data_IF_123149105587
#
_entry.id   IF_123149105587
#
_cell.length_a   1.000
_cell.length_b   1.000
_cell.length_c   1.000
_cell.angle_alpha   90.00
_cell.angle_beta   90.00
_cell.angle_gamma   90.00
#
_symmetry.space_group_name_H-M   'P 1'
#
loop_
_entity.id
_entity.type
_entity.pdbx_description
1 polymer ?
#
# COMPACT_ATOMS: atom_id res chain seq x y z
N UNK A 1 -4.86 -21.74 23.33
CA UNK A 1 -5.52 -22.35 22.66
C UNK A 1 -7.02 -21.77 22.30
N UNK A 2 -7.53 -21.99 23.41
CA UNK A 2 -9.02 -21.17 23.55
C UNK A 2 -8.97 -19.89 22.70
N UNK A 3 -7.83 -19.37 23.26
CA UNK A 3 -8.45 -17.80 22.59
C UNK A 3 -8.14 -17.74 21.16
N UNK A 4 -7.04 -18.56 21.05
CA UNK A 4 -6.67 -18.42 19.07
C UNK A 4 -7.94 -18.70 18.75
N UNK A 5 -8.82 -19.72 19.00
CA UNK A 5 -10.10 -20.00 18.35
C UNK A 5 -11.08 -19.39 18.03
N UNK A 6 -11.19 -18.86 19.65
CA UNK A 6 -12.13 -17.51 19.87
C UNK A 6 -11.76 -16.28 18.83
N UNK A 7 -11.05 -15.83 18.45
CA UNK A 7 -10.23 -15.15 17.34
C UNK A 7 -10.54 -15.29 16.17
N UNK A 8 -10.07 -17.00 16.11
CA UNK A 8 -10.54 -17.27 14.71
C UNK A 8 -12.10 -17.31 14.32
N UNK A 9 -13.34 -17.68 15.29
CA UNK A 9 -14.24 -17.43 15.00
C UNK A 9 -14.74 -16.03 14.72
N UNK A 10 -14.18 -15.29 15.76
CA UNK A 10 -14.50 -13.64 15.44
C UNK A 10 -14.38 -13.16 13.86
N UNK A 11 -13.11 -13.18 13.89
CA UNK A 11 -11.98 -12.48 12.47
C UNK A 11 -12.51 -13.58 11.38
N UNK A 12 -12.74 -14.58 11.26
CA UNK A 12 -12.93 -15.27 10.18
C UNK A 12 -14.03 -15.73 10.15
N UNK A 13 -15.14 -16.37 10.77
CA UNK A 13 -15.93 -16.78 10.48
C UNK A 13 -17.34 -15.53 10.95
N UNK A 14 -16.78 -14.56 11.45
CA UNK A 14 -18.14 -13.76 11.53
C UNK A 14 -18.84 -13.61 12.22
N UNK A 15 -18.48 -14.41 13.59
CA UNK A 15 -18.84 -14.84 14.66
C UNK A 15 -19.39 -13.63 15.71
N UNK A 16 -20.16 -12.77 16.02
CA UNK A 16 -20.72 -12.16 16.79
C UNK A 16 -20.02 -11.99 18.32
N UNK A 17 -19.38 -11.13 18.66
CA UNK A 17 -18.96 -11.04 20.26
C UNK A 17 -19.48 -11.64 21.25
N UNK A 18 -20.70 -11.54 21.11
CA UNK A 18 -22.12 -12.26 21.90
C UNK A 18 -21.85 -13.89 21.84
N UNK A 19 -21.88 -14.49 20.67
CA UNK A 19 -21.71 -15.92 20.23
C UNK A 19 -20.33 -16.36 20.44
N UNK A 20 -19.18 -15.88 20.24
CA UNK A 20 -17.83 -16.09 20.97
C UNK A 20 -17.69 -16.05 22.61
N UNK A 21 -18.68 -15.46 23.22
CA UNK A 21 -18.97 -15.25 24.48
C UNK A 21 -19.32 -16.69 24.83
N UNK A 22 -20.53 -16.99 24.46
CA UNK A 22 -21.43 -18.19 24.38
C UNK A 22 -20.22 -19.60 23.98
N UNK A 23 -19.61 -19.37 23.03
CA UNK A 23 -18.47 -20.40 22.94
C UNK A 23 -17.51 -20.57 23.89
N UNK A 24 -17.22 -19.19 24.28
CA UNK A 24 -15.76 -19.74 25.48
C UNK A 24 -16.36 -20.22 26.55
N UNK A 25 -17.52 -20.14 26.97
CA UNK A 25 -18.09 -20.90 28.43
C UNK A 25 -18.17 -22.20 28.22
N UNK A 26 -18.91 -22.72 26.47
CA UNK A 26 -18.77 -24.32 26.30
C UNK A 26 -17.32 -24.94 26.10
N UNK A 27 -16.38 -24.06 25.53
CA UNK A 27 -14.88 -24.75 25.54
C UNK A 27 -14.27 -25.10 26.59
N UNK A 28 -14.82 -23.77 27.58
CA UNK A 28 -14.20 -23.78 28.90
C UNK A 28 -14.38 -25.20 29.76
N UNK A 29 -16.16 -25.15 29.92
CA UNK A 29 -16.53 -26.57 30.35
C UNK A 29 -16.44 -27.64 30.14
N UNK A 30 -16.21 -28.12 28.66
CA UNK A 30 -15.82 -29.16 27.94
C UNK A 30 -14.50 -29.32 28.46
N UNK A 31 -13.59 -28.66 28.72
CA UNK A 31 -12.23 -28.64 29.08
C UNK A 31 -11.94 -29.83 30.51
N UNK A 32 -13.00 -28.74 31.12
CA UNK A 32 -13.35 -29.11 32.81
C UNK A 32 -13.64 -30.42 32.84
N UNK A 33 -14.36 -30.49 32.06
CA UNK A 33 -15.11 -32.40 31.89
C UNK A 33 -14.11 -33.35 31.68
N UNK A 34 -13.06 -32.62 30.65
CA UNK A 34 -12.24 -33.43 29.70
C UNK A 34 -10.85 -34.31 30.83
N UNK A 35 -10.47 -32.68 31.83
CA UNK A 35 -9.75 -33.08 32.52
C UNK A 35 -10.10 -33.47 33.81
N UNK A 36 -11.24 -33.67 34.05
CA UNK A 36 -11.94 -34.57 34.94
C UNK A 36 -11.97 -33.11 36.50
N UNK A 37 -12.24 -32.39 35.75
CA UNK A 37 -12.40 -31.38 36.93
C UNK A 37 -11.36 -30.86 38.37
N UNK A 38 -9.99 -31.14 37.16
CA UNK A 38 -8.56 -30.65 38.04
C UNK A 38 -8.43 -29.19 37.14
N UNK A 39 -8.97 -28.62 36.71
CA UNK A 39 -8.99 -26.94 36.23
C UNK A 39 -8.67 -26.37 37.34
N UNK A 40 -6.99 -26.21 37.87
CA UNK A 40 -6.79 -25.61 38.69
C UNK A 40 -7.51 -23.70 38.68
N UNK A 41 -7.65 -23.21 39.45
CA UNK A 41 -7.98 -21.83 38.90
C UNK A 41 -7.27 -20.98 39.36
N UNK A 42 -5.75 -20.94 39.03
CA UNK A 42 -4.70 -20.74 37.72
C UNK A 42 -4.21 -21.01 36.31
N UNK A 43 -5.03 -21.95 35.88
CA UNK A 43 -4.75 -22.25 34.23
C UNK A 43 -5.54 -20.97 33.70
N UNK A 44 -4.52 -20.98 32.74
CA UNK A 44 -4.38 -19.31 32.07
C UNK A 44 -5.58 -19.37 30.93
N UNK A 45 -6.14 -20.52 30.83
CA UNK A 45 -8.09 -20.54 30.24
C UNK A 45 -9.10 -19.56 30.94
N UNK A 46 -8.86 -20.33 32.19
CA UNK A 46 -10.22 -19.05 33.10
C UNK A 46 -9.98 -17.88 33.52
N UNK A 47 -8.83 -17.50 32.93
CA UNK A 47 -8.13 -15.79 33.34
C UNK A 47 -8.67 -15.17 32.12
N UNK A 48 -8.52 -16.07 30.90
CA UNK A 48 -9.29 -15.48 29.50
C UNK A 48 -10.89 -14.75 29.75
N UNK A 49 -10.34 -12.77 29.36
CA UNK A 49 -11.33 -12.10 28.93
C UNK A 49 -12.93 -12.31 28.36
N UNK A 50 -13.51 -12.35 29.03
CA UNK A 50 -14.88 -12.31 28.35
C UNK A 50 -15.16 -11.67 26.85
N UNK A 51 -14.43 -10.34 27.26
CA UNK A 51 -14.53 -9.48 25.42
C UNK A 51 -13.50 -10.21 25.00
N UNK A 52 -13.90 -10.14 23.81
CA UNK A 52 -13.29 -10.77 22.40
C UNK A 52 -12.26 -9.68 22.00
N UNK A 53 -12.55 -8.82 21.69
CA UNK A 53 -11.35 -7.22 21.28
C UNK A 53 -10.39 -7.18 22.38
N UNK A 54 -10.49 -7.70 23.84
CA UNK A 54 -9.93 -8.24 24.88
C UNK A 54 -8.45 -9.18 24.26
N UNK A 55 -9.43 -10.64 24.31
CA UNK A 55 -8.63 -11.55 23.74
C UNK A 55 -7.70 -11.15 22.43
N UNK A 56 -8.83 -10.81 21.10
CA UNK A 56 -7.68 -10.36 20.17
C UNK A 56 -6.34 -9.56 20.43
N UNK A 57 -6.93 -8.28 21.60
CA UNK A 57 -5.34 -7.59 21.61
C UNK A 57 -4.86 -8.54 22.34
N UNK A 58 -4.96 -9.24 23.55
CA UNK A 58 -4.03 -10.20 24.56
C UNK A 58 -3.34 -10.88 23.33
N UNK A 59 -3.60 -11.31 22.26
CA UNK A 59 -2.77 -12.45 21.17
C UNK A 59 -2.34 -11.54 20.63
N UNK A 60 -2.29 -10.43 20.00
CA UNK A 60 -1.43 -9.25 19.76
C UNK A 60 -1.78 -9.72 18.09
N UNK A 61 -2.78 -9.92 17.21
CA UNK A 61 -2.80 -10.30 16.32
C UNK A 61 -3.63 -9.22 15.33
N UNK A 62 -3.82 -8.09 16.32
CA UNK A 62 -4.45 -7.08 15.62
C UNK A 62 -3.41 -6.44 14.59
N UNK A 63 -3.41 -6.15 13.81
CA UNK A 63 -2.33 -4.97 12.81
C UNK A 63 -2.33 -4.13 13.75
N UNK A 64 -1.07 -2.96 13.24
CA UNK A 64 -0.88 -1.51 13.76
C UNK A 64 -1.22 -0.91 12.66
N UNK A 65 -2.60 -0.39 12.57
CA UNK A 65 -2.55 0.47 11.98
C UNK A 65 -2.45 2.26 12.05
N UNK A 66 -2.35 2.63 11.20
CA UNK A 66 -2.41 4.28 11.45
C UNK A 66 -3.39 4.86 10.78
N UNK A 67 -4.22 6.24 11.50
CA UNK A 67 -5.23 6.93 11.05
C UNK A 67 -4.41 7.71 11.08
N UNK A 68 -5.17 8.80 9.92
CA UNK A 68 -4.73 10.15 9.43
C UNK A 68 -6.68 10.46 9.13
N UNK A 69 -7.07 11.77 9.48
CA UNK A 69 -8.19 12.66 8.62
C UNK A 69 -7.46 12.52 7.02
N UNK A 70 -8.40 12.57 6.20
CA UNK A 70 -8.46 12.51 4.98
C UNK A 70 -8.98 13.37 4.36
N UNK A 71 -8.94 14.42 3.74
CA UNK A 71 -9.77 15.51 2.45
C UNK A 71 -10.84 14.71 1.83
N UNK A 72 -11.86 14.90 2.07
CA UNK A 72 -12.86 13.73 0.94
C UNK A 72 -12.54 14.36 -0.56
N UNK A 73 -11.89 16.05 -0.27
CA UNK A 73 -12.61 15.98 -1.60
C UNK A 73 -10.88 16.48 -2.54
N UNK A 74 -9.80 16.56 -1.45
CA UNK A 74 -8.54 16.65 -2.39
C UNK A 74 -7.30 15.72 -1.93
N UNK A 75 -7.79 15.13 -0.78
CA UNK A 75 -6.76 13.56 -0.39
C UNK A 75 -5.97 13.65 0.45
N UNK A 76 -5.55 15.33 0.49
CA UNK A 76 -4.63 15.90 1.71
C UNK A 76 -5.08 15.30 3.21
N UNK A 77 -3.65 14.85 3.27
CA UNK A 77 -3.45 14.32 4.75
C UNK A 77 -3.64 14.45 6.58
N UNK A 78 -4.19 14.69 7.32
CA UNK A 78 -3.96 15.05 8.66
C UNK A 78 -3.92 14.30 9.29
N UNK A 79 -2.81 14.80 10.80
CA UNK A 79 -2.86 13.59 12.08
C UNK A 79 -3.75 14.31 12.99
N UNK A 80 -4.98 13.13 13.28
CA UNK A 80 -6.14 13.80 14.37
C UNK A 80 -5.65 14.64 15.20
N UNK A 81 -4.39 14.94 15.69
CA UNK A 81 -4.33 15.64 17.03
C UNK A 81 -4.37 17.11 16.39
N UNK A 82 -3.88 17.16 15.09
CA UNK A 82 -3.28 18.96 14.59
C UNK A 82 -4.04 19.16 13.49
N UNK A 83 -5.49 18.14 13.43
CA UNK A 83 -6.10 18.74 12.30
C UNK A 83 -7.13 20.26 11.99
N UNK A 84 -6.93 20.53 11.04
CA UNK A 84 -7.90 21.75 10.87
C UNK A 84 -9.29 21.67 11.13
N UNK A 85 -10.48 22.35 11.32
CA UNK A 85 -11.46 22.45 10.82
C UNK A 85 -11.98 22.39 9.38
N UNK A 86 -10.76 23.09 8.61
CA UNK A 86 -11.49 22.70 7.17
C UNK A 86 -10.15 22.60 6.43
N UNK A 87 -9.63 22.00 5.36
CA UNK A 87 -8.68 21.73 4.61
C UNK A 87 -8.37 23.31 3.81
N UNK A 88 -6.88 23.44 4.25
CA UNK A 88 -6.11 24.14 4.03
C UNK A 88 -4.63 23.74 2.88
N UNK A 89 -5.31 22.42 2.17
CA UNK A 89 -4.05 22.18 1.16
C UNK A 89 -4.59 23.21 0.05
N UNK A 90 -3.37 23.63 -0.91
CA UNK A 90 -3.46 24.27 -2.27
C UNK A 90 -2.52 23.61 -3.31
N UNK A 91 -3.23 23.50 -4.09
CA UNK A 91 -2.87 22.58 -5.75
C UNK A 91 -1.27 22.84 -6.17
N UNK A 92 -1.66 23.97 -5.85
CA UNK A 92 -0.20 25.22 -6.29
C UNK A 92 -0.18 26.14 -5.76
N UNK A 93 0.90 26.74 -5.29
CA UNK A 93 0.89 28.13 -4.38
C UNK A 93 -0.06 29.34 -5.12
N UNK A 94 0.23 29.51 -6.09
CA UNK A 94 -1.42 30.55 -6.87
C UNK A 94 -2.73 30.12 -6.67
N UNK A 95 -3.16 28.95 -6.35
CA UNK A 95 -4.07 28.81 -5.91
C UNK A 95 -4.78 28.72 -4.87
N UNK A 96 -6.15 28.79 -4.98
CA UNK A 96 -7.10 28.38 -2.64
C UNK A 96 -6.92 27.87 -2.62
N UNK A 97 -6.93 27.73 -1.40
CA UNK A 97 -7.43 26.48 -0.53
C UNK A 97 -8.25 25.60 -1.27
N UNK A 98 -8.46 24.69 -0.42
CA UNK A 98 -9.52 23.50 -1.05
C UNK A 98 -10.49 23.91 -0.04
N UNK A 99 -10.92 24.30 1.34
CA UNK A 99 -11.68 24.67 2.31
C UNK A 99 -12.61 23.82 2.69
N UNK A 100 -12.59 22.08 2.03
CA UNK A 100 -13.26 21.59 2.45
C UNK A 100 -13.62 21.15 4.26
N UNK A 101 -14.83 21.21 4.21
CA UNK A 101 -14.98 20.65 6.17
C UNK A 101 -14.44 19.14 6.41
N UNK A 102 -13.52 18.55 7.20
CA UNK A 102 -12.92 18.14 7.78
C UNK A 102 -13.64 16.91 8.89
N UNK A 103 -14.65 17.50 9.06
CA UNK A 103 -15.75 16.49 10.62
C UNK A 103 -17.07 16.82 10.27
N UNK A 104 -17.78 15.80 10.89
CA UNK A 104 -19.42 16.20 10.65
C UNK A 104 -19.46 16.70 11.83
N UNK A 105 -20.73 17.55 10.99
CA UNK A 105 -21.57 18.93 12.29
C UNK A 105 -21.91 20.06 11.68
N UNK A 106 -22.83 21.03 12.08
CA UNK A 106 -22.70 22.04 11.59
C UNK A 106 -22.06 23.25 12.48
N UNK A 107 -20.61 23.02 12.41
CA UNK A 107 -20.27 24.33 12.26
C UNK A 107 -20.54 25.28 10.85
N UNK A 108 -21.82 25.93 11.29
CA UNK A 108 -22.11 27.16 10.13
C UNK A 108 -21.55 28.67 10.77
N UNK A 109 -21.27 28.41 11.59
CA UNK A 109 -20.82 29.58 12.84
C UNK A 109 -19.92 29.54 12.63
N UNK A 110 -18.71 30.62 12.83
CA UNK A 110 -17.35 31.10 12.86
C UNK A 110 -16.81 30.63 14.14
N UNK A 111 -15.90 30.16 14.02
CA UNK A 111 -15.13 29.48 15.34
C UNK A 111 -14.80 31.13 16.14
N UNK A 112 -15.49 31.27 17.24
CA UNK A 112 -14.51 32.39 17.81
C UNK A 112 -13.27 32.06 17.92
N UNK A 113 -12.49 33.55 17.58
CA UNK A 113 -11.26 33.63 17.14
C UNK A 113 -9.99 32.91 18.18
N UNK A 114 -10.12 32.35 18.93
CA UNK A 114 -9.09 31.44 19.99
C UNK A 114 -8.66 30.19 19.79
N UNK A 115 -9.23 29.47 18.72
CA UNK A 115 -8.54 28.19 18.25
C UNK A 115 -9.04 27.74 17.04
N UNK A 116 -8.01 27.85 15.84
CA UNK A 116 -8.74 26.85 14.70
C UNK A 116 -8.48 25.28 14.80
N UNK A 117 -8.37 24.79 16.00
CA UNK A 117 -8.62 23.30 16.04
C UNK A 117 -9.80 23.11 16.96
N UNK A 118 -10.28 21.95 16.07
CA UNK A 118 -11.83 21.45 17.11
C UNK A 118 -11.46 20.92 18.38
N UNK A 119 -12.36 20.96 19.61
CA UNK A 119 -12.44 20.23 20.62
C UNK A 119 -11.71 19.05 20.49
N UNK A 120 -11.40 18.48 21.58
CA UNK A 120 -11.34 17.20 21.07
C UNK A 120 -12.35 16.42 21.51
N UNK A 121 -13.31 16.74 22.30
CA UNK A 121 -14.78 15.94 22.23
C UNK A 121 -16.14 16.13 21.43
N UNK A 122 -15.65 16.23 20.02
CA UNK A 122 -16.35 16.98 18.99
C UNK A 122 -15.68 16.38 17.57
N UNK A 123 -15.10 15.15 17.23
CA UNK A 123 -14.20 14.64 16.20
C UNK A 123 -14.53 13.74 15.50
N UNK A 124 -15.67 13.95 14.60
CA UNK A 124 -16.04 12.63 13.88
C UNK A 124 -15.79 13.10 12.47
N UNK A 125 -14.72 12.40 11.79
CA UNK A 125 -13.94 13.13 11.16
C UNK A 125 -14.89 12.17 9.23
N UNK A 126 -15.11 13.92 8.48
CA UNK A 126 -15.85 13.02 7.26
C UNK A 126 -14.89 11.71 6.97
N UNK A 127 -14.06 11.72 6.58
CA UNK A 127 -13.22 10.67 5.87
C UNK A 127 -11.73 10.15 6.50
N UNK A 128 -11.47 9.14 6.99
CA UNK A 128 -10.61 8.83 7.07
C UNK A 128 -9.54 7.57 6.45
N UNK A 129 -8.26 7.77 6.38
CA UNK A 129 -7.59 6.88 5.74
C UNK A 129 -6.29 6.23 6.37
N UNK A 130 -6.78 4.71 6.60
CA UNK A 130 -5.93 4.05 7.39
C UNK A 130 -5.15 2.68 6.42
N UNK A 131 -3.84 3.37 7.60
CA UNK A 131 -2.46 2.48 6.54
C UNK A 131 -2.32 1.35 7.85
N UNK A 132 -1.38 0.45 7.08
CA UNK A 132 -0.55 -0.53 7.70
C UNK A 132 0.65 -0.14 6.93
N UNK A 133 1.67 0.40 8.18
CA UNK A 133 3.08 0.52 7.54
C UNK A 133 3.85 -1.06 6.91
N UNK A 134 4.24 -0.65 6.04
CA UNK A 134 5.23 -1.88 5.75
C UNK A 134 6.29 -2.40 6.82
N UNK A 135 6.91 -1.65 7.30
CA UNK A 135 7.70 -2.09 8.12
C UNK A 135 6.91 -2.44 9.66
N UNK A 136 5.85 -2.48 10.10
CA UNK A 136 5.04 -2.81 11.05
C UNK A 136 4.41 -4.51 10.02
N UNK A 137 4.39 -4.11 8.76
CA UNK A 137 3.95 -5.83 8.28
C UNK A 137 4.76 -6.57 8.21
N UNK A 138 6.28 -6.29 7.60
CA UNK A 138 7.28 -6.90 8.08
C UNK A 138 7.96 -7.57 8.98
N UNK A 139 7.64 -6.51 10.12
CA UNK A 139 7.92 -7.25 11.61
C UNK A 139 7.38 -8.60 11.79
N UNK A 140 6.10 -8.68 11.58
CA UNK A 140 5.25 -9.84 11.54
C UNK A 140 5.54 -10.60 10.50
N UNK A 141 5.46 -10.51 9.05
CA UNK A 141 6.03 -11.12 8.14
C UNK A 141 6.83 -12.25 8.30
N UNK A 142 8.26 -11.63 8.68
CA UNK A 142 9.48 -11.81 9.04
C UNK A 142 9.37 -13.07 10.90
N UNK A 143 8.14 -12.83 11.10
CA UNK A 143 8.15 -13.76 12.35
C UNK A 143 7.90 -15.37 11.93
N UNK A 144 7.02 -15.40 11.02
CA UNK A 144 6.75 -16.92 10.35
C UNK A 144 8.34 -17.52 10.17
N UNK A 145 7.84 -18.59 11.16
CA UNK A 145 9.38 -19.63 11.51
C UNK A 145 9.60 -19.97 9.64
N UNK A 146 8.90 -20.17 8.39
CA UNK A 146 8.66 -20.53 7.51
C UNK A 146 9.19 -19.50 6.39
N UNK A 147 9.27 -18.22 6.51
CA UNK A 147 8.83 -17.06 5.84
C UNK A 147 10.47 -17.51 5.41
N UNK A 148 11.79 -16.68 6.25
CA UNK A 148 13.18 -16.54 5.69
C UNK A 148 13.65 -18.13 4.92
N UNK A 149 13.03 -19.21 5.76
CA UNK A 149 13.73 -20.64 4.88
C UNK A 149 13.28 -20.84 3.65
N UNK A 150 11.89 -20.23 3.20
CA UNK A 150 11.74 -20.31 1.68
C UNK A 150 11.95 -19.36 0.73
N UNK A 151 12.37 -18.31 1.47
CA UNK A 151 13.03 -17.47 0.82
C UNK A 151 14.39 -17.88 0.29
N UNK A 152 15.45 -18.39 1.08
CA UNK A 152 16.68 -19.24 0.94
C UNK A 152 16.58 -19.82 0.02
N UNK A 153 15.79 -21.20 0.37
CA UNK A 153 15.49 -22.48 -0.71
C UNK A 153 14.99 -22.02 -1.66
N UNK A 154 14.29 -20.83 -2.20
CA UNK A 154 13.87 -20.50 -3.50
C UNK A 154 14.81 -20.03 -4.13
N UNK A 155 15.04 -19.54 -4.11
CA UNK A 155 17.24 -18.78 -4.10
C UNK A 155 17.98 -19.39 -4.59
N UNK A 156 18.16 -20.41 -3.70
CA UNK A 156 19.07 -21.52 -3.97
C UNK A 156 18.49 -22.64 -5.22
N UNK A 157 17.42 -22.99 -4.90
CA UNK A 157 16.46 -23.31 -6.42
C UNK A 157 16.63 -22.61 -7.53
N UNK A 158 16.55 -21.44 -7.47
CA UNK A 158 16.89 -20.57 -8.79
C UNK A 158 18.27 -20.52 -9.40
N UNK A 159 19.13 -20.33 -8.80
CA UNK A 159 20.47 -20.81 -8.98
C UNK A 159 20.98 -22.52 -9.59
N UNK A 160 20.00 -23.70 -9.49
CA UNK A 160 20.30 -24.04 -9.93
C UNK A 160 19.96 -24.63 -11.68
N UNK A 161 18.79 -23.05 -12.09
CA UNK A 161 18.41 -23.20 -13.39
C UNK A 161 19.43 -23.03 -13.71
N UNK A 162 19.20 -22.90 -15.40
CA UNK A 162 20.24 -22.10 -16.29
C UNK A 162 19.58 -20.90 -16.55
N UNK A 163 20.99 -19.97 -16.76
CA UNK A 163 20.82 -18.39 -16.93
C UNK A 163 19.92 -18.49 -18.34
N UNK A 164 19.78 -19.24 -19.30
CA UNK A 164 19.29 -19.23 -20.62
C UNK A 164 17.94 -19.06 -20.54
N UNK A 165 16.63 -19.44 -19.63
CA UNK A 165 15.68 -19.13 -19.32
C UNK A 165 15.01 -18.32 -18.25
N UNK A 166 14.55 -17.17 -17.95
CA UNK A 166 14.05 -17.12 -17.00
C UNK A 166 12.57 -17.78 -16.59
N UNK A 167 12.77 -18.61 -15.40
CA UNK A 167 11.86 -18.67 -14.79
C UNK A 167 11.41 -18.02 -13.72
N UNK A 168 11.72 -17.09 -13.23
CA UNK A 168 11.46 -16.07 -12.24
C UNK A 168 11.62 -14.81 -11.80
N UNK A 169 11.00 -14.12 -11.74
CA UNK A 169 11.32 -12.57 -11.23
C UNK A 169 12.94 -12.58 -11.13
N UNK A 170 13.35 -13.08 -10.16
CA UNK A 170 14.21 -12.79 -9.46
C UNK A 170 15.45 -13.31 -10.64
N UNK A 171 15.68 -13.79 -11.62
CA UNK A 171 16.48 -14.06 -12.58
C UNK A 171 16.39 -13.18 -14.15
N UNK A 172 15.17 -11.56 -13.55
CA UNK A 172 15.17 -10.77 -14.50
C UNK A 172 16.33 -9.84 -14.41
N UNK A 173 16.33 -9.36 -15.57
CA UNK A 173 17.22 -7.57 -15.49
C UNK A 173 17.41 -6.82 -14.34
N UNK A 174 15.83 -6.39 -13.89
CA UNK A 174 15.41 -5.54 -13.53
C UNK A 174 15.40 -6.08 -12.11
N UNK A 175 15.98 -7.43 -11.79
CA UNK A 175 16.64 -7.68 -10.38
C UNK A 175 17.75 -7.69 -10.11
N UNK A 176 18.69 -8.07 -11.13
CA UNK A 176 20.01 -7.69 -11.00
C UNK A 176 20.46 -5.88 -11.43
N UNK A 177 20.09 -5.26 -11.98
CA UNK A 177 20.16 -3.96 -11.90
C UNK A 177 20.31 -3.68 -10.30
N UNK A 178 19.61 -3.76 -9.61
CA UNK A 178 19.12 -3.58 -7.87
C UNK A 178 20.70 -3.86 -7.11
N UNK A 179 21.03 -2.87 -6.86
CA UNK A 179 22.08 -2.99 -5.69
C UNK A 179 22.26 -2.52 -4.45
N UNK A 180 22.55 -2.82 -3.74
CA UNK A 180 22.73 -2.62 -2.26
C UNK A 180 23.49 -1.84 -1.51
N UNK A 181 23.05 -1.28 -0.46
CA UNK A 181 24.42 -0.83 0.13
C UNK A 181 25.64 -1.83 1.02
N UNK A 182 26.39 -1.65 0.75
CA UNK A 182 27.55 -2.66 1.64
C UNK A 182 26.96 -2.98 3.07
N UNK A 183 27.11 -4.76 3.77
CA UNK A 183 27.29 -5.41 4.15
C UNK A 183 27.81 -4.39 5.46
N UNK A 184 27.31 -4.51 6.85
CA UNK A 184 28.41 -3.94 8.06
C UNK A 184 29.47 -5.11 7.81
N UNK A 185 30.17 -4.88 8.77
CA UNK A 185 31.69 -5.66 9.39
C UNK A 185 31.42 -6.71 9.95
N UNK A 186 30.33 -6.57 11.18
CA UNK A 186 30.33 -6.80 12.25
C UNK A 186 28.38 -7.66 12.29
N UNK A 187 28.17 -8.57 12.89
CA UNK A 187 26.92 -8.89 12.67
C UNK A 187 26.06 -9.62 11.91
N UNK A 188 24.69 -9.97 12.20
CA UNK A 188 24.43 -10.91 10.94
C UNK A 188 24.06 -10.13 9.86
N UNK A 189 24.31 -11.17 8.94
CA UNK A 189 23.94 -10.70 7.49
C UNK A 189 22.83 -9.90 7.36
N UNK A 190 22.75 -8.92 6.99
CA UNK A 190 21.69 -8.32 6.24
C UNK A 190 20.74 -8.84 4.99
N UNK A 191 19.39 -8.74 5.63
CA UNK A 191 18.18 -9.21 4.39
C UNK A 191 17.38 -8.26 3.84
N UNK A 192 17.85 -8.36 2.44
CA UNK A 192 17.56 -7.44 1.34
C UNK A 192 16.04 -8.24 0.29
N UNK A 193 15.55 -7.58 0.80
CA UNK A 193 14.18 -8.05 0.09
C UNK A 193 13.58 -7.27 -1.21
N UNK A 194 12.74 -7.47 -1.79
CA UNK A 194 12.44 -7.05 -2.63
C UNK A 194 11.10 -7.22 -3.03
N UNK A 195 10.15 -5.59 -3.29
CA UNK A 195 8.64 -5.90 -3.35
C UNK A 195 8.02 -5.59 -4.06
N UNK A 196 6.79 -6.10 -4.75
CA UNK A 196 6.14 -5.38 -5.33
C UNK A 196 5.08 -4.68 -5.06
N UNK A 197 4.28 -3.44 -5.43
CA UNK A 197 3.28 -2.96 -4.90
C UNK A 197 1.95 -2.70 -5.98
N UNK A 198 0.75 -3.55 -5.10
CA UNK A 198 -0.40 -3.33 -6.79
C UNK A 198 -1.40 -2.34 -6.17
N UNK A 199 -1.78 -1.46 -6.95
CA UNK A 199 -2.88 -0.61 -6.91
C UNK A 199 -3.76 -0.39 -7.94
N UNK A 200 -4.62 -0.40 -7.31
CA UNK A 200 -6.15 -0.36 -8.17
C UNK A 200 -7.06 0.20 -7.59
N UNK A 201 -8.37 0.56 -8.12
CA UNK A 201 -9.43 1.15 -7.81
C UNK A 201 -10.60 0.21 -8.95
N UNK A 202 -11.34 0.46 -7.30
CA UNK A 202 -12.57 -1.00 -7.64
C UNK A 202 -13.98 0.01 -7.09
N UNK A 203 -15.33 -0.53 -7.78
CA UNK A 203 -16.28 0.32 -7.08
C UNK A 203 -16.86 -1.08 -6.11
N UNK A 204 -16.72 -0.71 -4.39
CA UNK A 204 -17.12 -1.16 -3.25
C UNK A 204 -18.55 -1.78 -3.32
N UNK A 205 -19.42 -1.36 -4.05
CA UNK A 205 -20.74 -1.49 -4.17
C UNK A 205 -20.88 -2.33 -5.46
N UNK A 206 -20.06 -2.82 -6.33
CA UNK A 206 -20.41 -3.23 -7.78
C UNK A 206 -21.00 -2.95 -8.74
N UNK A 207 -20.50 -3.24 -9.92
CA UNK A 207 -20.81 -2.32 -11.35
C UNK A 207 -22.24 -2.48 -11.76
N UNK A 208 -23.19 -2.18 -11.22
CA UNK A 208 -25.03 -1.73 -11.27
C UNK A 208 -25.12 -0.71 -12.49
N UNK A 209 -25.69 -0.91 -13.28
CA UNK A 209 -26.24 0.01 -13.81
C UNK A 209 -27.21 1.55 -13.85
N UNK A 210 -27.41 1.32 -12.85
CA UNK A 210 -28.13 2.43 -11.68
C UNK A 210 -27.49 2.72 -10.61
N UNK A 211 -26.84 1.88 -10.20
CA UNK A 211 -25.63 1.68 -9.04
C UNK A 211 -25.39 3.34 -8.26
N UNK A 212 -24.87 3.60 -7.48
CA UNK A 212 -23.86 4.92 -7.16
C UNK A 212 -22.67 4.58 -7.08
N UNK A 213 -21.71 4.86 -8.18
CA UNK A 213 -20.53 4.63 -8.48
C UNK A 213 -19.71 5.12 -7.52
N UNK A 214 -19.02 4.29 -6.51
CA UNK A 214 -18.00 4.73 -5.28
C UNK A 214 -16.46 4.18 -6.12
N UNK A 215 -15.57 4.48 -5.53
CA UNK A 215 -14.18 4.39 -6.21
C UNK A 215 -13.10 4.03 -5.11
N UNK A 216 -12.60 3.02 -4.63
CA UNK A 216 -12.16 2.75 -3.53
C UNK A 216 -10.59 2.13 -4.02
N UNK A 217 -9.41 2.57 -3.86
CA UNK A 217 -8.33 2.33 -4.04
C UNK A 217 -7.64 1.20 -2.76
N UNK A 218 -7.08 0.42 -3.64
CA UNK A 218 -6.00 -0.73 -2.49
C UNK A 218 -4.71 -0.54 -2.92
N UNK A 219 -3.75 -0.20 -1.64
CA UNK A 219 -2.25 -0.41 -1.71
C UNK A 219 -1.93 -1.92 -1.33
N UNK A 220 -1.84 -2.86 -1.51
CA UNK A 220 -1.08 -4.00 -1.45
C UNK A 220 0.26 -4.51 -1.76
N UNK A 221 0.93 -4.51 -0.84
CA UNK A 221 2.68 -5.27 -1.21
C UNK A 221 3.00 -6.54 -1.38
N UNK A 222 3.77 -7.19 -1.68
CA UNK A 222 3.83 -8.70 -1.99
C UNK A 222 5.23 -8.84 -2.03
N UNK A 223 6.03 -9.96 -0.84
CA UNK A 223 7.67 -10.14 -1.15
C UNK A 223 7.76 -10.85 -2.35
N UNK A 224 8.34 -10.14 -3.12
CA UNK A 224 8.95 -11.44 -3.99
C UNK A 224 9.80 -12.18 -4.25
N UNK A 225 10.97 -12.02 -3.22
CA UNK A 225 11.72 -13.17 -2.42
C UNK A 225 10.79 -14.67 -2.36
N UNK A 226 9.74 -14.73 -2.20
CA UNK A 226 9.16 -15.86 -1.88
C UNK A 226 8.86 -16.70 -3.56
N UNK A 227 8.64 -17.67 -3.59
CA UNK A 227 8.61 -18.57 -4.53
C UNK A 227 7.03 -18.24 -5.26
N UNK A 228 6.95 -18.39 -6.22
CA UNK A 228 5.87 -17.95 -6.92
C UNK A 228 4.59 -18.75 -6.32
N UNK A 229 4.39 -19.99 -5.62
CA UNK A 229 3.28 -20.60 -4.66
C UNK A 229 3.25 -20.03 -3.53
N UNK A 230 3.84 -18.94 -2.90
CA UNK A 230 3.47 -18.19 -1.74
C UNK A 230 3.38 -16.96 -1.81
N UNK A 231 4.05 -16.07 -3.10
CA UNK A 231 4.10 -14.95 -2.82
C UNK A 231 2.56 -14.18 -3.31
N UNK A 232 1.68 -14.42 -3.99
CA UNK A 232 0.66 -14.11 -3.84
C UNK A 232 -1.01 -14.58 -2.60
N UNK A 233 -0.21 -15.73 -1.56
CA UNK A 233 -1.12 -15.85 -0.91
C UNK A 233 -1.43 -14.88 0.35
N UNK A 234 -2.70 -14.70 0.01
CA UNK A 234 -3.29 -13.73 0.62
C UNK A 234 -2.51 -13.22 2.33
N UNK A 235 -2.37 -14.33 3.13
CA UNK A 235 -1.96 -14.38 4.33
C UNK A 235 -0.09 -13.85 4.16
N UNK A 236 0.14 -13.94 3.17
CA UNK A 236 1.37 -13.40 2.53
C UNK A 236 1.43 -11.61 2.30
N UNK A 237 0.43 -11.73 1.71
CA UNK A 237 -0.04 -9.75 1.27
C UNK A 237 0.04 -8.97 2.42
N UNK A 238 0.61 -7.78 2.17
CA UNK A 238 0.60 -6.32 2.94
C UNK A 238 -1.05 -5.52 2.18
N UNK A 239 -2.14 -5.60 3.29
CA UNK A 239 -2.61 -4.43 2.93
C UNK A 239 -2.40 -3.74 3.20
N UNK A 240 -1.97 -2.32 2.71
CA UNK A 240 -0.75 -1.29 3.81
C UNK A 240 -1.54 -0.09 3.29
N UNK A 241 -3.09 -0.50 2.62
CA UNK A 241 -3.87 0.82 2.70
C UNK A 241 -5.41 0.57 2.10
N UNK A 242 -6.28 1.21 1.71
CA UNK A 242 -7.45 1.25 1.19
C UNK A 242 -8.11 3.22 1.40
N UNK A 243 -7.47 3.93 0.37
CA UNK A 243 -8.28 5.02 0.27
C UNK A 243 -9.93 5.37 0.37
N UNK A 244 -9.98 6.21 0.99
CA UNK A 244 -11.17 6.57 2.11
C UNK A 244 -11.92 7.39 0.92
N UNK A 245 -13.26 7.31 0.34
CA UNK A 245 -13.83 7.99 0.23
C UNK A 245 -15.35 7.59 -1.51
N UNK A 246 -15.83 8.27 -1.76
CA UNK A 246 -16.59 8.09 -2.83
C UNK A 246 -15.95 7.90 -4.16
N UNK A 247 -15.02 8.89 -4.32
CA UNK A 247 -13.88 9.16 -5.66
C UNK A 247 -12.56 8.85 -5.83
N UNK A 248 -12.30 8.33 -6.76
CA UNK A 248 -10.45 7.98 -7.09
C UNK A 248 -9.70 9.49 -6.80
N UNK A 249 -8.54 9.40 -6.33
CA UNK A 249 -7.96 10.50 -6.84
C UNK A 249 -7.52 10.41 -7.86
N UNK A 250 -7.05 12.16 -7.88
CA UNK A 250 -6.85 12.46 -9.37
C UNK A 250 -5.10 12.79 -9.81
N UNK A 251 -4.65 12.57 -10.58
CA UNK A 251 -3.42 12.86 -10.50
C UNK A 251 -2.44 13.58 -10.10
N UNK A 252 -2.89 14.86 -9.03
CA UNK A 252 -2.33 15.63 -8.37
C UNK A 252 -2.57 15.31 -6.59
N UNK A 253 -3.95 14.97 -6.47
CA UNK A 253 -3.85 14.25 -5.20
C UNK A 253 -3.43 12.61 -5.06
N UNK A 254 -3.46 11.92 -5.92
CA UNK A 254 -2.42 10.69 -5.93
C UNK A 254 -1.42 10.65 -4.90
N UNK A 255 -0.73 12.09 -5.17
CA UNK A 255 0.72 12.38 -4.12
C UNK A 255 0.16 11.84 -2.97
N UNK A 256 -0.79 12.59 -2.20
CA UNK A 256 -1.27 12.32 -0.92
C UNK A 256 -1.25 11.41 -0.13
N UNK A 257 -1.60 10.42 -0.90
CA UNK A 257 -2.36 9.32 -0.19
C UNK A 257 -1.12 7.84 -0.36
N UNK A 258 0.00 8.42 -1.48
CA UNK A 258 1.53 7.35 -1.58
C UNK A 258 2.37 7.99 -0.54
N UNK A 259 2.52 9.73 -0.06
CA UNK A 259 3.55 9.76 0.42
C UNK A 259 3.95 9.10 1.75
N UNK A 260 3.43 8.75 2.45
CA UNK A 260 3.05 7.77 3.63
C UNK A 260 3.79 6.50 3.13
N UNK A 261 3.63 5.56 2.15
CA UNK A 261 3.70 4.53 1.87
C UNK A 261 5.33 4.26 1.25
N UNK A 262 5.71 5.94 0.41
CA UNK A 262 7.09 6.17 0.19
C UNK A 262 7.96 6.56 1.01
N UNK A 263 7.38 7.36 2.37
CA UNK A 263 7.85 7.66 3.70
C UNK A 263 8.65 6.31 4.14
N UNK A 264 7.86 4.95 4.09
CA UNK A 264 8.14 3.85 4.76
C UNK A 264 8.94 2.80 4.20
N UNK A 265 8.88 3.18 2.45
CA UNK A 265 9.75 2.80 1.86
C UNK A 265 11.37 3.76 1.39
N UNK A 266 11.64 5.03 1.85
CA UNK A 266 12.89 5.03 2.00
C UNK A 266 13.38 4.99 3.07
N UNK A 267 12.61 4.78 4.64
CA UNK A 267 13.32 3.93 5.77
C UNK A 267 14.04 2.39 5.61
N UNK A 268 12.97 1.77 5.03
CA UNK A 268 13.50 0.23 5.23
C UNK A 268 14.30 0.32 3.62
N UNK A 269 14.61 1.77 2.66
CA UNK A 269 15.99 1.20 1.67
C UNK A 269 17.61 1.44 2.56
N UNK A 270 17.02 1.73 3.53
CA UNK A 270 18.42 2.67 4.10
C UNK A 270 18.59 1.42 5.29
N UNK A 271 17.67 0.37 5.80
CA UNK A 271 17.08 -0.41 6.63
C UNK A 271 17.34 -0.13 8.23
N UNK A 272 16.23 -1.22 8.32
CA UNK A 272 15.81 -1.49 9.56
C UNK A 272 16.26 -2.25 10.71
N UNK A 273 17.24 -2.51 11.71
CA UNK A 273 17.08 -3.60 12.49
C UNK A 273 15.86 -4.19 13.43
N UNK A 274 15.09 -5.47 12.88
CA UNK A 274 14.02 -5.96 13.35
C UNK A 274 14.39 -7.24 13.55
N UNK A 275 13.81 -8.07 14.84
CA UNK A 275 13.08 -9.50 15.01
C UNK A 275 12.95 -10.17 13.40
N UNK A 276 13.76 -11.35 13.45
CA UNK A 276 13.05 -12.44 12.72
C UNK A 276 13.15 -13.86 12.79
N UNK A 277 12.01 -14.51 12.64
CA UNK A 277 12.07 -15.97 13.25
C UNK A 277 13.90 -17.09 13.37
N UNK A 278 14.78 -16.59 12.65
CA UNK A 278 15.99 -17.06 12.44
C UNK A 278 16.72 -16.23 13.06
N UNK A 279 16.62 -15.01 13.48
CA UNK A 279 17.53 -13.70 14.09
C UNK A 279 16.23 -13.09 15.29
N UNK A 280 16.24 -13.53 16.65
CA UNK A 280 15.18 -13.10 17.52
C UNK A 280 15.88 -11.63 18.12
N UNK A 281 17.13 -11.71 17.86
CA UNK A 281 17.73 -10.72 18.24
C UNK A 281 17.94 -9.26 17.44
N UNK A 282 17.63 -9.51 16.46
CA UNK A 282 17.44 -8.89 15.40
C UNK A 282 18.01 -9.02 14.15
N UNK A 283 17.94 -8.44 12.87
CA UNK A 283 19.40 -8.68 11.79
C UNK A 283 18.65 -7.12 11.06
N UNK A 284 19.51 -6.51 10.50
CA UNK A 284 18.74 -5.35 9.53
C UNK A 284 18.61 -5.95 8.60
N UNK A 285 16.92 -5.26 8.29
CA UNK A 285 16.39 -5.69 7.03
C UNK A 285 16.07 -4.29 6.26
N UNK A 286 16.22 -4.43 4.65
CA UNK A 286 16.26 -3.61 3.59
C UNK A 286 15.53 -4.01 2.94
N UNK A 287 15.01 -3.30 2.35
CA UNK A 287 13.62 -2.85 1.48
C UNK A 287 13.54 -2.47 -0.01
N UNK A 288 13.29 -3.00 -1.19
CA UNK A 288 13.14 -1.60 -2.39
C UNK A 288 12.30 -1.99 -3.02
N UNK A 289 11.46 -1.37 -3.44
CA UNK A 289 10.20 -1.64 -4.11
C UNK A 289 10.48 -1.80 -6.17
N UNK A 290 10.31 -2.78 -6.49
CA UNK A 290 10.77 -3.31 -7.66
C UNK A 290 10.22 -2.95 -8.70
N UNK A 291 8.58 -3.07 -8.33
CA UNK A 291 7.69 -2.58 -9.78
C UNK A 291 6.37 -2.76 -8.72
N UNK A 292 5.42 -1.86 -9.61
CA UNK A 292 4.13 -1.32 -9.49
C UNK A 292 3.35 -2.04 -10.23
N UNK A 293 2.22 -3.42 -9.75
CA UNK A 293 1.20 -3.36 -10.36
C UNK A 293 -0.12 -3.00 -10.63
N UNK A 294 -0.95 -3.25 -11.72
CA UNK A 294 -2.05 -2.25 -11.46
C UNK A 294 -2.36 -2.35 -13.05
N UNK A 295 -3.90 -1.57 -13.64
CA UNK A 295 -4.21 -1.12 -14.28
C UNK A 295 -3.49 -0.14 -15.45
N UNK A 296 -3.34 -0.13 -16.18
CA UNK A 296 -2.82 1.22 -16.91
C UNK A 296 -3.13 2.38 -16.56
N UNK A 297 -4.75 2.88 -16.43
CA UNK A 297 -5.00 4.20 -16.03
C UNK A 297 -4.33 4.41 -14.41
N UNK A 298 -4.55 3.54 -13.62
CA UNK A 298 -4.22 3.45 -12.63
C UNK A 298 -2.25 3.46 -12.25
N UNK A 299 -1.67 2.90 -13.14
CA UNK A 299 -0.57 3.03 -13.10
C UNK A 299 0.34 4.27 -13.77
N UNK A 300 -0.64 5.23 -14.54
CA UNK A 300 -0.14 6.24 -15.07
C UNK A 300 -0.06 7.28 -13.83
N UNK A 301 -1.34 7.47 -13.43
CA UNK A 301 -1.84 8.27 -12.46
C UNK A 301 -0.33 8.07 -11.54
N UNK A 302 -0.66 6.72 -10.71
CA UNK A 302 0.46 6.68 -9.67
C UNK A 302 1.81 7.12 -10.33
N UNK A 303 2.02 6.55 -11.15
CA UNK A 303 3.61 6.68 -11.63
C UNK A 303 4.16 8.09 -12.36
N UNK A 304 3.09 9.08 -12.44
CA UNK A 304 3.86 10.20 -12.78
C UNK A 304 3.19 10.74 -14.34
N UNK A 305 2.86 9.87 -14.88
CA UNK A 305 2.61 9.81 -16.53
C UNK A 305 1.14 10.26 -16.89
N UNK A 306 1.10 10.82 -18.13
CA UNK A 306 0.06 11.55 -18.67
C UNK A 306 -1.37 9.99 -19.03
N UNK A 307 -2.45 10.53 -18.72
CA UNK A 307 -3.77 9.12 -19.29
C UNK A 307 -3.48 8.74 -20.73
N UNK A 308 -4.08 7.61 -20.45
CA UNK A 308 -4.00 7.04 -22.14
C UNK A 308 -4.51 7.74 -22.96
N UNK A 309 -5.57 8.88 -22.44
CA UNK A 309 -6.42 9.82 -23.62
C UNK A 309 -5.68 10.91 -24.05
N UNK A 310 -4.19 10.92 -23.81
CA UNK A 310 -3.11 12.24 -24.15
C UNK A 310 -2.48 11.76 -24.61
N UNK A 311 -2.35 13.12 -25.54
CA UNK A 311 -1.02 12.54 -26.90
C UNK A 311 0.30 11.79 -26.84
N UNK A 312 0.63 12.25 -25.50
CA UNK A 312 1.70 12.00 -25.22
C UNK A 312 1.48 10.88 -24.00
N UNK A 313 1.28 10.02 -24.52
CA UNK A 313 0.88 8.93 -23.23
C UNK A 313 1.89 7.98 -22.99
N UNK A 314 2.26 7.49 -23.91
CA UNK A 314 3.66 6.40 -23.67
C UNK A 314 4.47 6.63 -22.43
N UNK A 315 5.24 5.36 -21.59
CA UNK A 315 6.11 5.99 -20.41
C UNK A 315 7.28 5.51 -20.74
N UNK A 316 8.04 4.75 -22.10
CA UNK A 316 8.93 4.16 -22.04
C UNK A 316 9.52 5.19 -23.77
N UNK A 317 8.85 5.90 -24.59
CA UNK A 317 9.10 6.74 -25.32
C UNK A 317 8.47 7.64 -25.72
N UNK A 318 8.89 8.77 -26.58
CA UNK A 318 8.75 10.12 -27.21
C UNK A 318 7.34 9.56 -27.92
N UNK A 319 6.47 8.86 -27.91
CA UNK A 319 5.65 8.60 -28.99
C UNK A 319 4.34 9.66 -28.39
N UNK A 320 3.52 9.93 -30.26
CA UNK A 320 2.43 10.47 -30.32
C UNK A 320 1.41 9.94 -30.51
N UNK A 321 -0.09 9.64 -29.53
CA UNK A 321 -0.86 8.56 -30.44
C UNK A 321 -1.46 9.21 -31.38
N UNK A 322 -1.26 10.16 -32.59
CA UNK A 322 -1.52 10.70 -33.77
C UNK A 322 -0.92 10.02 -34.78
N UNK A 323 0.56 9.66 -33.99
CA UNK A 323 1.45 8.81 -34.89
C UNK A 323 1.23 7.00 -34.60
N UNK A 324 0.42 6.48 -34.07
CA UNK A 324 -0.29 5.17 -33.60
C UNK A 324 -0.24 4.16 -34.77
N UNK A 325 -0.93 4.23 -36.11
CA UNK A 325 -0.99 3.73 -36.92
C UNK A 325 0.18 3.42 -37.45
N UNK A 326 1.35 4.39 -37.53
CA UNK A 326 2.48 4.12 -38.46
C UNK A 326 3.50 2.93 -37.61
N UNK A 327 2.83 2.59 -35.99
CA UNK A 327 3.47 1.23 -35.69
C UNK A 327 4.52 1.57 -35.23
N UNK A 328 5.60 2.93 -35.13
CA UNK A 328 6.67 3.19 -34.32
C UNK A 328 6.90 4.05 -33.23
N UNK A 329 8.04 2.90 -32.90
CA UNK A 329 8.20 3.56 -31.31
C UNK A 329 8.93 5.07 -31.50
N UNK A 330 8.42 5.99 -30.66
CA UNK A 330 9.05 7.10 -30.68
C UNK A 330 10.51 6.87 -29.86
N UNK A 331 11.42 7.74 -29.65
CA UNK A 331 12.84 7.69 -29.28
C UNK A 331 12.27 7.73 -27.91
N UNK A 332 13.26 6.97 -27.44
CA UNK A 332 13.59 6.34 -26.11
C UNK A 332 13.28 7.58 -24.59
N UNK A 333 12.23 7.67 -23.65
CA UNK A 333 12.80 8.15 -22.69
C UNK A 333 13.81 7.70 -21.86
N UNK A 334 14.26 8.68 -21.32
CA UNK A 334 15.78 8.88 -20.46
C UNK A 334 15.15 8.84 -18.68
N UNK A 335 15.75 8.57 -17.59
CA UNK A 335 15.54 8.69 -16.86
C UNK A 335 15.53 10.19 -15.97
N UNK A 336 16.73 10.50 -16.39
CA UNK A 336 17.02 11.95 -16.28
C UNK A 336 15.69 13.28 -16.97
N UNK A 337 15.56 13.14 -17.94
CA UNK A 337 14.52 13.78 -19.10
C UNK A 337 13.28 13.99 -17.89
N UNK A 338 12.78 12.41 -17.83
CA UNK A 338 11.46 12.10 -17.00
C UNK A 338 11.51 12.81 -15.50
N UNK A 339 12.52 12.81 -14.91
CA UNK A 339 12.73 13.07 -13.88
C UNK A 339 12.93 14.95 -13.66
N UNK A 340 13.18 15.61 -14.59
CA UNK A 340 12.98 16.99 -14.94
C UNK A 340 12.23 17.62 -15.11
N UNK A 341 11.14 16.73 -15.73
CA UNK A 341 10.15 17.39 -16.20
C UNK A 341 9.16 17.13 -15.38
N UNK A 342 8.98 16.38 -14.08
CA UNK A 342 8.27 16.00 -13.15
C UNK A 342 8.75 16.86 -12.20
N UNK A 343 9.61 17.02 -11.76
CA UNK A 343 10.34 18.25 -10.72
C UNK A 343 9.66 19.59 -11.34
N UNK A 344 10.12 19.85 -12.54
CA UNK A 344 8.81 21.22 -12.95
C UNK A 344 7.74 21.30 -13.22
N UNK A 345 6.94 20.35 -13.03
CA UNK A 345 5.74 20.09 -12.87
C UNK A 345 5.41 20.14 -11.20
N UNK A 346 6.30 19.26 -10.66
CA UNK A 346 6.05 19.98 -8.70
C UNK A 346 6.32 21.06 -8.76
N UNK A 347 7.57 22.27 -9.37
CA UNK A 347 7.87 23.35 -8.66
C UNK A 347 7.06 24.32 -9.24
N UNK A 348 6.15 24.17 -10.53
CA UNK A 348 5.20 25.10 -11.41
C UNK A 348 4.24 25.55 -10.12
N UNK A 349 3.72 26.81 -10.20
CA UNK A 349 3.45 28.34 -9.25
C UNK A 349 1.90 28.21 -9.49
N UNK A 350 1.51 27.83 -10.98
CA UNK A 350 0.07 27.91 -11.29
C UNK A 350 -0.74 26.37 -11.80
N UNK A 351 -2.02 25.64 -12.07
CA UNK A 351 -2.48 24.73 -12.98
C UNK A 351 -2.32 24.78 -13.81
N UNK A 352 -2.45 25.95 -14.64
CA UNK A 352 -2.12 26.16 -16.18
C UNK A 352 -0.80 25.72 -16.24
N UNK A 353 0.22 26.72 -15.63
CA UNK A 353 1.65 25.84 -16.06
C UNK A 353 1.96 24.15 -15.96
N UNK A 354 1.10 23.76 -14.57
CA UNK A 354 1.20 22.54 -14.43
C UNK A 354 0.84 21.84 -15.53
N UNK A 355 -0.64 21.59 -16.40
CA UNK A 355 -0.99 21.55 -17.21
C UNK A 355 -0.26 21.71 -18.68
N UNK A 356 0.21 22.82 -18.73
CA UNK A 356 1.73 23.13 -20.00
C UNK A 356 2.50 21.87 -19.93
N UNK A 357 3.24 21.83 -18.59
CA UNK A 357 4.17 20.97 -18.63
C UNK A 357 3.68 19.18 -18.93
N UNK A 358 2.46 19.13 -18.63
CA UNK A 358 1.98 17.50 -18.78
C UNK A 358 1.26 17.44 -19.99
N UNK A 359 0.98 18.62 -20.97
CA UNK A 359 0.60 18.25 -22.53
C UNK A 359 1.89 18.32 -23.12
N UNK A 360 3.32 18.76 -22.76
CA UNK A 360 4.28 19.09 -23.21
C UNK A 360 5.05 17.86 -23.22
N UNK A 361 5.27 17.26 -21.91
CA UNK A 361 6.12 16.04 -22.11
C UNK A 361 5.46 14.91 -21.56
N UNK A 362 3.82 14.91 -21.45
CA UNK A 362 3.26 13.49 -21.03
C UNK A 362 4.27 13.37 -19.55
N UNK A 363 4.58 14.03 -18.65
CA UNK A 363 4.97 13.58 -17.36
C UNK A 363 4.26 14.92 -16.04
N UNK A 364 4.37 14.31 -14.97
CA UNK A 364 3.94 15.02 -13.47
C UNK A 364 4.47 14.72 -12.98
N UNK A 365 4.16 15.03 -11.49
CA UNK A 365 4.85 14.43 -10.35
C UNK A 365 4.56 13.27 -9.38
N UNK A 366 5.38 12.72 -9.68
CA UNK A 366 4.74 11.49 -9.14
C UNK A 366 5.70 11.03 -7.53
N UNK A 367 4.61 10.84 -6.17
CA UNK A 367 6.09 10.04 -4.66
C UNK A 367 6.95 9.17 -5.38
N UNK A 368 6.55 8.01 -5.90
CA UNK A 368 7.76 7.32 -6.37
C UNK A 368 9.10 8.07 -7.02
N UNK A 369 9.17 9.54 -7.37
CA UNK A 369 10.23 10.00 -8.25
C UNK A 369 11.46 10.46 -7.23
N UNK A 370 10.95 10.28 -5.81
CA UNK A 370 11.99 10.10 -4.73
C UNK A 370 13.02 9.26 -4.34
N UNK A 371 12.33 7.67 -4.97
CA UNK A 371 13.21 6.41 -4.25
C UNK A 371 14.12 6.48 -5.45
N UNK A 372 15.15 6.93 -5.31
CA UNK A 372 16.32 7.36 -6.03
C UNK A 372 17.38 6.22 -6.70
N UNK A 373 16.89 5.31 -6.46
CA UNK A 373 17.84 3.61 -7.22
C UNK A 373 16.31 3.31 -8.18
N UNK A 374 15.21 3.48 -8.38
CA UNK A 374 14.45 3.84 -9.67
C UNK A 374 14.40 4.42 -10.40
N UNK A 375 14.26 3.52 -11.92
CA UNK A 375 14.01 3.63 -12.97
C UNK A 375 12.67 4.31 -13.23
N UNK A 376 11.81 5.78 -13.24
CA UNK A 376 10.55 5.46 -14.02
C UNK A 376 9.91 5.13 -15.35
N UNK A 377 11.15 5.14 -16.11
CA UNK A 377 10.46 4.68 -17.04
C UNK A 377 10.74 3.20 -17.46
N UNK A 378 11.55 2.12 -16.55
CA UNK A 378 12.08 0.67 -16.78
C UNK A 378 10.94 0.25 -15.84
N UNK A 379 10.34 0.77 -15.14
CA UNK A 379 10.07 -0.07 -14.05
C UNK A 379 8.06 -0.02 -14.03
N UNK A 380 7.24 0.21 -15.22
CA UNK A 380 6.16 0.39 -15.31
C UNK A 380 5.62 -1.11 -15.97
N UNK A 381 5.83 -2.65 -15.80
CA UNK A 381 5.58 -3.02 -16.43
C UNK A 381 3.90 -2.80 -17.09
N UNK A 382 3.84 -3.66 -18.24
CA UNK A 382 2.36 -3.84 -18.73
C UNK A 382 1.61 -5.00 -17.87
N UNK A 383 0.63 -4.63 -17.76
CA UNK A 383 -0.26 -5.54 -17.30
C UNK A 383 -1.11 -6.65 -18.13
N UNK A 384 -0.75 -7.78 -18.21
CA UNK A 384 -0.94 -8.84 -18.93
C UNK A 384 -2.54 -8.89 -19.27
N UNK A 385 -3.13 -9.41 -17.95
CA UNK A 385 -4.66 -9.34 -17.72
C UNK A 385 -5.33 -8.45 -18.68
N UNK A 386 -5.20 -6.96 -18.02
CA UNK A 386 -5.90 -5.87 -18.64
C UNK A 386 -5.67 -5.42 -19.92
N UNK A 387 -4.38 -5.51 -20.49
CA UNK A 387 -4.11 -5.48 -21.57
C UNK A 387 -4.16 -6.01 -22.79
N UNK A 388 -3.65 -7.36 -22.82
CA UNK A 388 -3.80 -8.36 -23.47
C UNK A 388 -4.77 -8.81 -23.46
N UNK A 389 -5.43 -9.74 -22.30
CA UNK A 389 -6.98 -10.58 -22.13
C UNK A 389 -8.00 -9.85 -22.45
N UNK A 390 -7.97 -8.79 -21.52
CA UNK A 390 -9.10 -8.24 -21.65
C UNK A 390 -9.15 -7.40 -23.05
N UNK A 391 -7.75 -6.41 -23.54
CA UNK A 391 -7.87 -5.09 -24.41
C UNK A 391 -8.01 -6.24 -25.42
N UNK A 392 -7.08 -6.53 -26.04
CA UNK A 392 -6.74 -7.14 -27.23
C UNK A 392 -7.29 -8.79 -27.53
N UNK A 393 -7.32 -9.61 -26.60
CA UNK A 393 -8.27 -11.01 -27.02
C UNK A 393 -9.70 -10.92 -26.88
N UNK A 394 -10.57 -9.33 -26.16
CA UNK A 394 -11.62 -9.22 -26.26
C UNK A 394 -12.14 -8.39 -27.14
N UNK A 395 -11.29 -8.02 -28.16
CA UNK A 395 -11.65 -7.22 -29.64
C UNK A 395 -11.43 -7.94 -30.63
N UNK A 396 -10.44 -9.02 -30.52
CA UNK A 396 -10.23 -10.23 -31.89
C UNK A 396 -11.25 -10.89 -32.26
N UNK A 397 -11.94 -11.68 -30.94
CA UNK A 397 -12.96 -12.46 -30.96
C UNK A 397 -14.25 -11.80 -30.31
#
# INVERSE_FOLDING_TARGET
FVGLFLGWLHLFCGVSSANCQFAQVFLLRILEMAQGHQLSDNTKERQLPKDIHTIIKSLSITPELNKQICCPTCFNLYQPASAPWFCSFRKSPKAHECGEPLFEGEHQQHPSASSNLPPCEIRHPRNLYVTQKLSSWLRWFLSKSNIEQEIIDWSNKLGEFSEKKIFDIQQSEAWKEITWPSNPSTGPKPLNLLVSLFIDWFNPRGNRKRGAQQSMGVFAYNCLDLPPSLRNLIQNTCVAGITPGLNAPDMTTITHVLKDHIDDLILLEQGIVMPTSQYPEGRLVRVKLLMKLGDMVGMHKVAGFASHSANLYFTWCWGSAKDMDKMKLGQPRTKTEVLNAARNSKEAISLARKDNILRETGVHWSEFNRLNYRDPVKQLPIGLMHNWFEGVLHHHF
#
